data_IF_218602259867
#
_entry.id   IF_218602259867
#
_cell.length_a   1.000
_cell.length_b   1.000
_cell.length_c   1.000
_cell.angle_alpha   90.00
_cell.angle_beta   90.00
_cell.angle_gamma   90.00
#
_symmetry.space_group_name_H-M   'P 1'
#
loop_
_entity.id
_entity.type
_entity.pdbx_description
1 polymer ?
#
# COMPACT_ATOMS: atom_id res chain seq x y z
N UNK A 1 -4.95 36.66 6.07
CA UNK A 1 -4.78 35.57 5.11
C UNK A 1 -6.38 35.12 4.69
N UNK A 2 -7.23 34.92 3.74
CA UNK A 2 -8.30 34.58 3.32
C UNK A 2 -7.72 32.84 3.57
N UNK A 3 -8.87 32.13 4.23
CA UNK A 3 -9.20 31.16 4.70
C UNK A 3 -8.94 29.94 3.19
N UNK A 4 -9.28 30.64 2.23
CA UNK A 4 -8.95 29.65 1.16
C UNK A 4 -7.71 29.41 1.12
N UNK A 5 -6.96 31.13 0.83
CA UNK A 5 -5.39 31.12 0.47
C UNK A 5 -4.85 30.44 1.19
N UNK A 6 -4.76 30.28 2.66
CA UNK A 6 -4.49 29.66 3.60
C UNK A 6 -3.98 28.03 3.30
N UNK A 7 -5.56 27.62 3.34
CA UNK A 7 -5.16 25.84 2.66
C UNK A 7 -4.81 25.47 1.72
N UNK A 8 -4.88 26.48 0.01
CA UNK A 8 -4.24 26.32 -1.06
C UNK A 8 -3.02 26.36 -0.46
N UNK A 9 -2.43 26.85 0.23
CA UNK A 9 -0.61 27.53 0.51
C UNK A 9 0.06 26.00 1.32
N UNK A 10 -1.37 25.50 2.23
CA UNK A 10 -1.19 24.28 3.03
C UNK A 10 -0.88 23.43 2.14
N UNK A 11 -2.23 23.09 1.03
CA UNK A 11 -1.72 21.87 0.12
C UNK A 11 -0.77 22.24 -0.73
N UNK A 12 -0.20 23.02 -0.99
CA UNK A 12 1.03 23.32 -1.94
C UNK A 12 2.08 22.85 -1.04
N UNK A 13 2.44 23.07 0.18
CA UNK A 13 3.35 22.40 0.79
C UNK A 13 3.26 21.17 0.85
N UNK A 14 2.34 20.54 0.94
CA UNK A 14 2.32 19.09 1.06
C UNK A 14 2.65 18.55 -0.55
N UNK A 15 2.55 19.10 -1.52
CA UNK A 15 2.74 19.23 -2.80
C UNK A 15 4.26 19.02 -3.16
N UNK A 16 5.20 20.16 -2.60
CA UNK A 16 6.04 20.21 -2.48
C UNK A 16 7.11 19.20 -1.85
N UNK A 17 6.48 18.19 -0.83
CA UNK A 17 7.12 17.72 -0.18
C UNK A 17 7.97 18.47 0.87
N UNK A 18 7.43 19.23 0.92
CA UNK A 18 8.86 20.53 2.37
C UNK A 18 8.10 20.11 3.96
N UNK A 19 8.43 19.32 4.23
CA UNK A 19 7.82 18.75 6.01
C UNK A 19 8.01 20.43 6.81
N UNK A 20 9.22 20.93 6.68
CA UNK A 20 9.14 22.42 8.05
C UNK A 20 8.04 23.41 7.57
N UNK A 21 7.73 23.92 6.24
CA UNK A 21 6.43 24.40 5.87
C UNK A 21 5.45 24.09 5.99
N UNK A 22 5.48 22.78 6.09
CA UNK A 22 3.76 21.75 6.37
C UNK A 22 4.02 22.00 7.76
N UNK A 23 4.82 21.98 8.96
CA UNK A 23 4.73 22.15 10.14
C UNK A 23 4.35 23.23 10.54
N UNK A 24 4.66 24.42 9.86
CA UNK A 24 4.49 25.70 10.13
C UNK A 24 2.84 26.45 10.63
N UNK A 25 2.21 25.16 9.57
CA UNK A 25 0.62 25.28 9.74
C UNK A 25 0.08 24.68 10.86
N UNK A 26 0.96 23.71 11.53
CA UNK A 26 0.27 23.13 12.74
C UNK A 26 0.74 23.92 13.69
N UNK A 27 -0.12 23.88 15.02
CA UNK A 27 -0.03 24.38 16.41
C UNK A 27 0.93 22.87 17.07
N UNK A 28 1.97 23.67 17.77
CA UNK A 28 3.06 22.48 18.19
C UNK A 28 2.41 21.25 18.93
N UNK A 29 1.22 21.17 19.35
CA UNK A 29 0.45 20.26 20.01
C UNK A 29 -1.12 19.87 19.37
N UNK A 30 -0.51 19.85 17.96
CA UNK A 30 -1.67 19.71 17.18
C UNK A 30 -2.02 18.05 16.98
N UNK A 31 -3.29 17.76 17.29
CA UNK A 31 -3.58 16.59 16.36
C UNK A 31 -3.97 16.06 15.32
N UNK A 32 -3.11 15.02 14.91
CA UNK A 32 -3.42 14.88 13.35
C UNK A 32 -4.04 13.04 13.04
N UNK A 33 -4.61 12.36 12.49
CA UNK A 33 -5.02 11.34 11.88
C UNK A 33 -5.69 11.25 10.43
N UNK A 34 -4.98 10.04 9.82
CA UNK A 34 -5.44 9.47 8.63
C UNK A 34 -5.84 7.81 8.60
N UNK A 35 -6.29 7.53 7.27
CA UNK A 35 -6.69 5.55 7.56
C UNK A 35 -5.36 5.08 7.77
N UNK A 36 -4.42 5.30 7.62
CA UNK A 36 -3.12 4.56 8.17
C UNK A 36 -2.15 4.68 9.29
N UNK A 37 -2.92 5.61 10.35
CA UNK A 37 -2.40 5.83 11.55
C UNK A 37 -3.62 6.24 12.21
N UNK A 38 -4.81 5.20 12.13
CA UNK A 38 -5.83 5.68 13.09
C UNK A 38 -6.31 5.71 14.49
N UNK A 39 -4.66 5.65 15.08
CA UNK A 39 -4.89 6.04 16.46
C UNK A 39 -4.61 7.72 16.48
N UNK A 40 -4.26 8.07 15.41
CA UNK A 40 -4.22 9.83 15.26
C UNK A 40 -2.01 9.74 15.80
N UNK A 41 -1.91 10.84 15.65
CA UNK A 41 -0.35 11.11 16.00
C UNK A 41 -0.49 12.87 16.37
N UNK A 42 0.71 13.30 17.60
CA UNK A 42 0.13 14.28 18.83
C UNK A 42 1.31 15.18 18.77
N UNK A 43 1.35 16.28 18.09
CA UNK A 43 2.63 17.06 18.24
C UNK A 43 3.62 17.27 16.67
N UNK A 44 4.83 18.38 16.98
CA UNK A 44 5.48 17.97 15.54
C UNK A 44 6.25 17.10 15.79
N UNK A 45 6.49 16.57 16.52
CA UNK A 45 7.80 15.78 16.97
C UNK A 45 7.46 14.37 16.33
N UNK A 46 6.16 13.69 16.51
CA UNK A 46 5.48 13.10 15.73
C UNK A 46 5.02 13.41 14.10
N UNK A 47 4.46 14.26 14.00
CA UNK A 47 3.99 14.69 12.84
C UNK A 47 5.61 14.85 11.73
N UNK A 48 6.44 15.27 12.23
CA UNK A 48 7.97 15.27 11.45
C UNK A 48 8.09 14.02 11.00
N UNK A 49 8.09 13.03 11.55
CA UNK A 49 8.84 11.98 11.35
C UNK A 49 7.44 11.22 10.65
N UNK A 50 6.53 11.22 10.64
CA UNK A 50 5.30 10.63 9.71
C UNK A 50 4.92 11.50 8.27
N UNK A 51 5.45 12.36 8.25
CA UNK A 51 5.34 13.43 7.23
C UNK A 51 6.56 13.04 6.29
N UNK A 52 7.76 13.26 7.04
CA UNK A 52 9.01 13.25 6.26
C UNK A 52 9.14 11.63 5.73
N UNK A 53 8.22 10.38 6.64
CA UNK A 53 8.63 9.17 6.04
C UNK A 53 7.59 8.78 4.61
N UNK A 54 6.20 9.66 4.83
CA UNK A 54 5.15 9.87 3.55
C UNK A 54 5.75 10.40 2.78
N UNK A 55 6.21 11.36 2.77
CA UNK A 55 6.41 12.36 1.12
C UNK A 55 7.74 11.54 0.94
N UNK A 56 8.78 11.40 1.49
CA UNK A 56 9.53 10.40 1.08
C UNK A 56 9.79 9.56 0.07
N UNK A 57 8.51 8.55 0.71
CA UNK A 57 8.02 6.95 -0.58
C UNK A 57 7.22 7.99 -1.44
N UNK A 58 6.79 8.89 -1.94
CA UNK A 58 5.95 9.74 -2.92
C UNK A 58 6.19 10.74 -3.41
N UNK A 59 7.24 10.51 -3.73
CA UNK A 59 7.81 11.75 -4.65
C UNK A 59 6.63 12.37 -6.06
N UNK A 60 6.16 13.59 -6.11
CA UNK A 60 5.48 13.87 -7.02
C UNK A 60 4.30 14.03 -7.08
N UNK A 61 3.64 13.47 -5.39
CA UNK A 61 1.98 13.79 -5.29
C UNK A 61 1.72 15.30 -5.21
N UNK A 62 0.48 15.12 -5.43
CA UNK A 62 0.25 16.97 -5.88
C UNK A 62 -1.74 16.74 -5.60
N UNK A 63 -1.10 17.56 -3.75
CA UNK A 63 -2.56 17.73 -3.75
C UNK A 63 -3.58 19.13 -4.20
N UNK A 64 -4.49 19.31 -4.75
CA UNK A 64 -5.63 20.01 -5.00
C UNK A 64 -6.89 20.10 -3.94
N UNK A 65 -7.20 21.31 -4.15
CA UNK A 65 -8.35 21.80 -3.36
C UNK A 65 -9.09 21.49 -4.48
N UNK A 66 -10.44 20.74 -3.88
CA UNK A 66 -11.10 20.65 -5.06
C UNK A 66 -12.57 21.81 -4.34
N UNK A 67 -12.60 21.56 -3.06
CA UNK A 67 -14.04 22.38 -2.22
C UNK A 67 -13.53 22.65 -0.93
N UNK A 68 -14.07 23.20 -0.54
CA UNK A 68 -13.84 24.25 0.78
C UNK A 68 -15.36 24.50 1.52
N UNK A 69 -15.81 24.17 2.87
CA UNK A 69 -17.01 24.07 3.54
C UNK A 69 -16.39 24.95 4.71
N UNK A 70 -16.83 26.41 5.22
CA UNK A 70 -16.74 26.56 6.73
C UNK A 70 -17.68 25.94 7.13
N UNK A 71 -17.63 25.49 8.77
CA UNK A 71 -18.05 24.97 9.82
C UNK A 71 -18.43 26.71 10.48
N UNK A 72 -19.37 27.06 10.95
CA UNK A 72 -19.56 28.01 11.70
C UNK A 72 -19.64 27.68 13.28
N UNK A 73 -19.15 26.86 13.60
CA UNK A 73 -18.79 26.99 14.79
C UNK A 73 -17.92 25.27 14.86
N UNK A 74 -16.53 25.43 15.75
CA UNK A 74 -15.87 24.47 16.01
C UNK A 74 -16.10 24.27 17.64
N UNK A 75 -15.67 22.87 17.73
CA UNK A 75 -15.68 22.49 19.12
C UNK A 75 -15.40 23.16 20.68
N UNK A 76 -14.80 24.51 20.34
CA UNK A 76 -14.15 25.71 21.21
C UNK A 76 -14.76 27.16 20.29
N UNK A 77 -15.48 27.79 21.41
CA UNK A 77 -15.80 29.14 20.49
C UNK A 77 -14.89 29.95 20.34
N UNK A 78 -13.65 29.48 20.41
CA UNK A 78 -12.11 30.62 19.76
C UNK A 78 -11.79 29.39 18.54
N UNK A 79 -11.84 28.52 18.23
CA UNK A 79 -11.68 27.89 17.07
C UNK A 79 -12.72 28.19 15.87
N UNK A 80 -12.41 27.89 14.58
CA UNK A 80 -12.83 27.34 13.20
C UNK A 80 -12.77 26.07 12.80
N UNK A 81 -14.12 25.94 12.31
CA UNK A 81 -14.06 24.52 11.69
C UNK A 81 -14.47 24.35 10.10
N UNK A 82 -13.30 24.00 9.63
CA UNK A 82 -13.43 23.73 7.53
C UNK A 82 -13.58 22.52 7.66
N UNK A 83 -14.39 21.85 6.32
CA UNK A 83 -13.98 20.79 6.09
C UNK A 83 -14.22 21.12 4.22
N UNK A 84 -12.64 20.41 4.15
CA UNK A 84 -12.20 20.66 2.68
C UNK A 84 -12.15 19.04 2.26
N UNK A 85 -12.75 19.16 0.74
CA UNK A 85 -12.26 18.33 -0.49
C UNK A 85 -11.21 18.30 -1.31
N UNK A 86 -10.55 17.44 -1.42
CA UNK A 86 -9.19 17.43 -1.70
C UNK A 86 -9.00 16.35 -3.30
N UNK A 87 -8.07 16.94 -4.31
CA UNK A 87 -7.80 15.83 -5.07
C UNK A 87 -6.38 15.34 -5.73
N UNK A 88 -5.88 14.26 -4.93
CA UNK A 88 -4.44 13.97 -4.86
C UNK A 88 -4.32 13.55 -6.15
N UNK A 89 -3.07 14.08 -7.27
CA UNK A 89 -2.62 13.49 -8.29
C UNK A 89 -1.33 13.01 -7.99
N UNK A 90 -1.46 12.09 -9.02
CA UNK A 90 0.36 11.03 -9.09
C UNK A 90 1.16 11.95 -10.01
N UNK A 91 2.28 11.99 -10.01
CA UNK A 91 3.40 11.72 -10.99
C UNK A 91 2.68 11.31 -12.57
N UNK A 92 2.81 10.20 -12.24
CA UNK A 92 2.38 9.38 -13.31
C UNK A 92 0.81 9.77 -13.77
N UNK A 93 0.31 10.63 -15.18
CA UNK A 93 -1.11 10.90 -15.51
C UNK A 93 -1.98 9.58 -15.68
N UNK A 94 -1.68 8.55 -15.87
CA UNK A 94 -2.58 7.04 -15.68
C UNK A 94 -3.15 6.88 -14.28
N UNK A 95 -2.21 6.85 -13.27
CA UNK A 95 -2.86 6.26 -12.09
C UNK A 95 -4.07 7.51 -11.43
N UNK A 96 -5.20 6.89 -11.39
CA UNK A 96 -6.58 7.12 -10.46
C UNK A 96 -6.37 8.00 -9.53
N UNK A 97 -7.05 9.14 -9.65
CA UNK A 97 -6.74 10.23 -9.05
C UNK A 97 -7.40 9.95 -7.43
N UNK A 98 -6.84 10.32 -6.45
CA UNK A 98 -7.40 9.65 -5.01
C UNK A 98 -8.20 11.30 -4.81
N UNK A 99 -9.72 11.01 -4.22
CA UNK A 99 -10.21 11.83 -3.45
C UNK A 99 -10.56 11.93 -1.84
N UNK A 100 -9.93 13.35 -1.51
CA UNK A 100 -10.95 12.50 0.42
C UNK A 100 -11.17 14.06 0.95
N UNK A 101 -11.12 14.39 1.82
CA UNK A 101 -12.07 14.99 3.04
C UNK A 101 -10.84 15.43 4.02
N UNK A 102 -10.44 16.92 4.49
CA UNK A 102 -10.38 16.46 5.91
C UNK A 102 -11.10 17.78 6.70
N UNK A 103 -11.43 17.13 7.74
CA UNK A 103 -11.61 17.92 8.87
C UNK A 103 -11.14 18.64 9.52
N UNK A 104 -10.76 20.02 9.49
CA UNK A 104 -9.73 20.62 10.28
C UNK A 104 -10.63 21.47 11.43
N UNK A 105 -9.90 21.57 12.48
CA UNK A 105 -9.78 23.12 13.52
C UNK A 105 -8.95 23.86 13.38
N UNK A 106 -8.94 25.53 13.22
CA UNK A 106 -7.99 26.44 13.37
C UNK A 106 -7.80 26.71 14.65
N UNK A 107 -6.95 27.12 15.19
CA UNK A 107 -6.97 28.14 16.87
C UNK A 107 -7.11 29.60 15.77
N UNK A 108 -7.32 30.61 16.94
CA UNK A 108 -7.19 31.69 16.94
C UNK A 108 -6.43 32.77 16.02
N UNK A 109 -5.11 32.30 16.05
CA UNK A 109 -3.85 32.28 14.95
C UNK A 109 -3.98 32.04 13.73
N UNK A 110 -4.46 30.86 13.63
CA UNK A 110 -5.12 30.47 11.90
C UNK A 110 -4.11 29.13 12.11
N UNK A 111 -3.68 28.94 13.15
CA UNK A 111 -2.94 27.28 13.06
C UNK A 111 -3.76 26.19 13.24
N UNK A 112 -3.49 25.01 12.21
CA UNK A 112 -4.03 23.50 12.63
C UNK A 112 -3.50 23.09 14.10
N UNK A 113 -4.39 23.36 14.34
CA UNK A 113 -5.58 22.26 16.30
C UNK A 113 -5.83 20.81 15.76
N UNK A 114 -6.21 20.62 14.59
CA UNK A 114 -6.99 19.12 14.37
C UNK A 114 -6.69 19.26 13.13
N UNK A 115 -6.31 18.20 12.48
CA UNK A 115 -6.53 17.38 11.32
C UNK A 115 -6.94 16.06 11.25
N UNK A 116 -8.36 15.73 10.73
CA UNK A 116 -8.55 14.18 10.65
C UNK A 116 -9.08 14.35 9.20
N UNK A 117 -8.27 13.18 8.29
CA UNK A 117 -8.09 13.12 7.08
C UNK A 117 -9.25 11.78 6.86
N UNK A 118 -9.84 12.06 5.50
CA UNK A 118 -10.39 10.80 5.36
C UNK A 118 -10.66 11.23 3.57
N UNK A 119 -10.32 9.15 3.23
CA UNK A 119 -10.25 9.09 1.52
C UNK A 119 -10.27 7.65 1.91
N UNK A 120 -10.71 7.36 0.52
CA UNK A 120 -11.45 5.73 0.43
C UNK A 120 -9.93 5.41 0.63
N UNK A 121 -9.46 4.73 1.14
CA UNK A 121 -7.99 3.90 1.54
C UNK A 121 -8.13 2.51 0.30
N UNK A 122 -9.19 2.15 -0.16
CA UNK A 122 -8.51 0.85 -1.60
C UNK A 122 -8.07 1.86 -2.40
N UNK A 123 -8.12 3.46 -2.99
CA UNK A 123 -7.49 3.91 -3.23
C UNK A 123 -6.26 4.53 -3.05
N UNK A 124 -5.77 3.93 -1.89
CA UNK A 124 -4.24 4.11 -1.61
C UNK A 124 -3.48 2.42 -2.29
N UNK A 125 -1.86 3.23 -2.70
CA UNK A 125 -1.22 1.89 -3.16
C UNK A 125 -1.26 0.97 -2.07
N UNK A 126 -0.92 1.13 -1.04
CA UNK A 126 -0.51 0.01 0.03
C UNK A 126 -1.60 -0.07 1.01
N UNK A 127 -3.21 -0.07 0.67
CA UNK A 127 -3.80 -0.59 1.83
C UNK A 127 -3.99 -2.34 1.76
N UNK A 128 -3.11 -2.70 3.15
CA UNK A 128 -3.11 -4.07 2.84
C UNK A 128 -4.61 -4.99 2.66
N UNK A 129 -4.40 -5.53 2.36
CA UNK A 129 -6.20 -6.56 2.02
C UNK A 129 -5.79 -7.66 3.05
N UNK A 130 -6.77 -8.24 3.63
CA UNK A 130 -6.52 -9.27 4.61
C UNK A 130 -7.91 -9.91 4.38
N UNK A 131 -7.31 -11.31 4.18
CA UNK A 131 -8.41 -12.66 3.92
C UNK A 131 -8.08 -13.77 5.15
N UNK A 132 -9.56 -14.28 5.56
CA UNK A 132 -9.38 -14.57 6.60
C UNK A 132 -9.86 -16.44 6.39
N UNK A 133 -9.47 -17.04 6.77
CA UNK A 133 -9.97 -18.62 6.54
C UNK A 133 -9.37 -19.38 7.80
N UNK A 134 -10.59 -20.14 8.40
CA UNK A 134 -10.27 -20.85 9.69
C UNK A 134 -8.99 -19.55 10.87
N UNK A 135 -7.84 -20.61 11.28
CA UNK A 135 -6.82 -20.16 12.24
C UNK A 135 -5.88 -19.27 10.99
N UNK A 136 -6.42 -19.65 9.80
CA UNK A 136 -5.05 -18.59 8.81
C UNK A 136 -5.80 -17.13 8.35
N UNK A 137 -4.80 -16.59 8.32
CA UNK A 137 -5.11 -15.29 7.24
C UNK A 137 -4.13 -14.73 6.12
N UNK A 138 -3.90 -14.59 5.31
CA UNK A 138 -3.59 -13.42 4.21
C UNK A 138 -3.37 -12.67 4.25
N UNK A 139 -2.32 -11.98 4.10
CA UNK A 139 -2.02 -10.14 4.26
C UNK A 139 -1.35 -9.70 2.74
N UNK A 140 -1.85 -8.73 2.44
CA UNK A 140 -0.84 -8.16 1.41
C UNK A 140 0.12 -6.91 1.98
N UNK A 141 0.17 -7.22 3.70
CA UNK A 141 1.02 -6.20 4.82
C UNK A 141 2.31 -6.41 4.51
N UNK A 142 3.41 -5.55 3.75
CA UNK A 142 4.75 -6.26 3.99
C UNK A 142 5.32 -5.86 5.10
N UNK A 143 4.97 -4.73 6.08
CA UNK A 143 5.71 -4.99 7.00
C UNK A 143 5.40 -5.84 8.11
N UNK A 144 4.46 -7.13 7.70
CA UNK A 144 3.65 -8.20 8.98
C UNK A 144 4.80 -9.22 8.08
N UNK A 145 5.65 -9.06 7.28
CA UNK A 145 6.32 -10.06 6.70
C UNK A 145 8.08 -9.87 7.47
N UNK A 146 8.19 -11.63 8.52
CA UNK A 146 8.93 -11.69 8.76
C UNK A 146 10.38 -12.43 7.89
N UNK A 147 11.05 -11.47 7.82
CA UNK A 147 12.24 -11.52 6.42
C UNK A 147 13.23 -12.48 6.40
N UNK A 148 13.54 -12.92 7.73
CA UNK A 148 14.29 -13.89 7.84
C UNK A 148 13.99 -15.33 7.69
N UNK A 149 12.46 -15.54 8.35
CA UNK A 149 11.63 -16.81 8.30
C UNK A 149 11.12 -16.78 6.71
N UNK A 150 10.61 -15.79 5.96
CA UNK A 150 10.55 -15.72 4.48
C UNK A 150 12.09 -16.47 3.89
N UNK A 151 12.84 -16.14 3.93
CA UNK A 151 14.46 -16.44 3.50
C UNK A 151 14.59 -17.61 3.72
N UNK A 152 14.65 -18.07 4.80
CA UNK A 152 14.34 -19.37 5.30
C UNK A 152 13.55 -20.30 4.70
N UNK A 153 12.24 -20.36 4.23
CA UNK A 153 11.37 -20.61 3.31
C UNK A 153 11.27 -20.83 2.27
N UNK A 154 12.09 -20.03 1.73
CA UNK A 154 12.49 -19.64 0.14
C UNK A 154 13.92 -20.51 0.14
N UNK A 155 14.76 -20.62 0.56
CA UNK A 155 15.96 -20.83 0.62
C UNK A 155 16.44 -22.08 -0.38
N UNK A 156 15.58 -23.34 0.54
CA UNK A 156 15.57 -24.39 -0.38
C UNK A 156 14.40 -25.22 -1.57
N UNK A 157 14.24 -23.83 -1.89
CA UNK A 157 13.46 -23.81 -3.10
C UNK A 157 13.86 -23.83 -4.29
N UNK A 158 13.99 -25.04 -5.25
CA UNK A 158 14.79 -25.24 -6.96
C UNK A 158 15.04 -23.18 -7.44
N UNK A 159 13.76 -22.66 -7.49
CA UNK A 159 13.37 -21.38 -7.73
C UNK A 159 14.14 -20.05 -7.30
N UNK A 160 14.88 -20.15 -6.16
CA UNK A 160 15.12 -18.74 -5.06
C UNK A 160 16.55 -19.75 -4.32
N UNK A 161 17.15 -20.65 -4.68
CA UNK A 161 18.34 -21.04 -4.76
C UNK A 161 19.39 -19.73 -4.81
N UNK A 162 20.12 -19.33 -3.68
CA UNK A 162 21.09 -18.39 -3.56
C UNK A 162 20.47 -16.93 -3.35
N UNK A 163 18.90 -16.96 -2.80
CA UNK A 163 18.92 -15.96 -2.82
C UNK A 163 19.36 -15.19 -1.64
N UNK A 164 19.61 -13.99 -1.38
CA UNK A 164 20.47 -13.04 -0.56
C UNK A 164 19.81 -12.02 0.22
N UNK A 165 19.33 -11.82 1.48
CA UNK A 165 18.61 -11.23 2.45
C UNK A 165 18.58 -9.66 1.66
N UNK A 166 19.14 -9.02 0.60
CA UNK A 166 19.11 -7.79 0.61
C UNK A 166 18.53 -8.34 -1.25
N UNK A 167 18.65 -9.01 -1.90
CA UNK A 167 17.59 -9.47 -2.78
C UNK A 167 16.67 -10.03 -2.60
N UNK A 168 16.07 -10.74 -1.27
CA UNK A 168 14.52 -10.48 -0.70
C UNK A 168 14.01 -9.74 -0.45
N UNK A 169 14.96 -8.24 0.13
CA UNK A 169 14.00 -7.40 0.43
C UNK A 169 13.51 -6.69 -0.55
N UNK A 170 14.87 -6.44 -1.88
CA UNK A 170 14.09 -6.06 -2.84
C UNK A 170 13.01 -6.52 -3.59
N UNK A 171 12.86 -7.76 -3.74
CA UNK A 171 11.67 -8.46 -4.28
C UNK A 171 10.76 -8.50 -3.73
N UNK A 172 10.35 -8.18 -2.45
CA UNK A 172 9.04 -7.64 -1.39
C UNK A 172 8.91 -6.39 -2.04
N UNK A 173 10.01 -5.13 -2.10
CA UNK A 173 9.54 -4.16 -2.56
C UNK A 173 8.70 -3.63 -3.79
N UNK A 174 9.44 -4.71 -4.52
CA UNK A 174 8.81 -4.62 -5.94
C UNK A 174 7.50 -5.23 -6.33
N UNK A 175 7.33 -6.01 -5.60
CA UNK A 175 6.16 -6.88 -5.77
C UNK A 175 4.79 -6.57 -5.44
N UNK A 176 3.50 -6.85 -5.22
CA UNK A 176 2.55 -7.40 -4.86
C UNK A 176 3.13 -8.30 -3.98
N UNK A 177 2.99 -8.55 -2.64
CA UNK A 177 3.19 -9.88 -1.82
C UNK A 177 2.17 -9.93 -1.10
N UNK A 178 2.01 -11.50 -0.78
CA UNK A 178 1.01 -11.93 0.17
C UNK A 178 1.35 -12.81 1.10
N UNK A 179 1.64 -12.25 2.13
CA UNK A 179 1.71 -13.34 3.55
C UNK A 179 0.91 -13.87 3.77
N UNK A 180 1.19 -15.71 3.81
CA UNK A 180 0.26 -16.40 5.13
C UNK A 180 0.75 -16.36 6.39
N UNK A 181 -0.17 -16.34 7.05
CA UNK A 181 0.05 -16.95 8.35
C UNK A 181 -1.24 -17.72 9.26
N UNK A 182 -0.18 -18.33 10.21
CA UNK A 182 -1.36 -19.25 11.39
C UNK A 182 -0.89 -17.91 12.91
N UNK A 183 -2.04 -17.65 13.22
CA UNK A 183 -1.69 -16.60 14.21
C UNK A 183 -0.85 -15.11 13.99
N UNK A 184 -0.12 -15.26 14.67
CA UNK A 184 1.69 -14.38 14.17
C UNK A 184 2.82 -15.30 13.29
N UNK A 185 2.27 -16.57 12.91
CA UNK A 185 3.43 -16.69 12.46
C UNK A 185 3.46 -16.86 10.92
N UNK A 186 4.68 -16.51 10.11
CA UNK A 186 4.25 -16.46 8.67
C UNK A 186 5.21 -18.24 8.44
N UNK A 187 4.29 -18.88 7.58
CA UNK A 187 3.80 -20.24 7.52
C UNK A 187 3.60 -20.31 5.85
N UNK A 188 3.50 -19.10 5.04
CA UNK A 188 3.66 -19.31 3.57
C UNK A 188 3.26 -18.12 2.97
N UNK A 189 3.82 -17.70 1.63
CA UNK A 189 4.41 -16.45 0.93
C UNK A 189 3.64 -17.13 -1.19
N UNK A 190 3.37 -15.66 -1.52
CA UNK A 190 3.38 -15.61 -3.02
C UNK A 190 3.58 -14.34 -3.12
N UNK A 191 4.15 -13.85 -4.47
CA UNK A 191 3.72 -12.39 -4.91
C UNK A 191 3.61 -12.24 -6.41
N UNK A 192 3.02 -10.68 -6.81
CA UNK A 192 3.01 -10.68 -8.29
C UNK A 192 4.13 -9.59 -8.36
N UNK A 193 4.83 -9.91 -9.60
CA UNK A 193 4.87 -8.92 -10.45
C UNK A 193 4.45 -8.72 -11.46
N UNK A 194 3.92 -6.92 -11.12
CA UNK A 194 2.90 -6.27 -12.05
C UNK A 194 3.36 -4.63 -12.60
N UNK A 195 2.68 -4.22 -13.32
CA UNK A 195 2.33 -3.09 -13.95
C UNK A 195 1.47 -2.69 -13.20
N UNK A 196 0.57 -2.74 -12.20
CA UNK A 196 -0.64 -2.61 -12.03
C UNK A 196 -1.92 -2.65 -12.66
N UNK A 197 -1.97 -2.45 -14.20
CA UNK A 197 -2.47 -2.31 -15.54
C UNK A 197 -2.91 -3.89 -16.31
N UNK A 198 -2.48 -4.20 -16.32
CA UNK A 198 -1.76 -5.38 -17.38
C UNK A 198 -1.80 -6.48 -17.50
N UNK A 199 -0.81 -6.84 -16.84
CA UNK A 199 -0.08 -7.82 -16.81
C UNK A 199 0.65 -8.05 -15.28
N UNK A 200 0.43 -9.55 -15.26
CA UNK A 200 0.88 -10.26 -13.72
C UNK A 200 1.64 -11.37 -14.02
N UNK A 201 3.07 -11.51 -13.07
CA UNK A 201 3.71 -12.82 -12.90
C UNK A 201 3.77 -13.62 -12.11
N UNK A 202 2.78 -14.41 -11.37
CA UNK A 202 3.07 -14.83 -10.20
C UNK A 202 4.35 -15.52 -9.88
N UNK A 203 4.81 -15.39 -9.15
CA UNK A 203 6.12 -16.09 -8.48
C UNK A 203 6.32 -16.47 -6.92
N UNK A 204 6.97 -17.07 -6.69
CA UNK A 204 7.52 -17.37 -4.94
C UNK A 204 6.23 -18.30 -4.26
N UNK A 205 5.09 -18.75 -4.95
CA UNK A 205 4.31 -19.83 -4.41
C UNK A 205 5.19 -20.69 -3.26
N UNK A 206 4.86 -20.22 -2.17
CA UNK A 206 5.48 -21.66 -1.33
C UNK A 206 4.15 -21.91 0.09
N UNK A 207 4.21 -22.86 0.58
CA UNK A 207 3.84 -22.83 1.78
C UNK A 207 4.81 -23.44 2.61
N UNK A 208 5.04 -23.63 4.15
CA UNK A 208 6.17 -24.12 5.36
C UNK A 208 5.66 -25.99 5.34
N UNK A 209 6.22 -26.79 4.73
CA UNK A 209 6.25 -28.16 5.01
C UNK A 209 5.22 -28.67 5.67
N UNK A 210 5.34 -28.27 7.28
CA UNK A 210 4.79 -28.55 8.14
C UNK A 210 2.82 -28.30 8.05
N UNK A 211 2.30 -27.30 7.04
CA UNK A 211 1.15 -26.78 6.85
C UNK A 211 0.64 -27.23 5.34
N UNK A 212 1.19 -28.57 4.87
CA UNK A 212 0.73 -28.22 3.70
C UNK A 212 -0.75 -29.19 3.38
N UNK A 213 -0.80 -30.08 2.67
CA UNK A 213 -1.72 -30.61 2.45
C UNK A 213 -3.45 -29.70 2.83
N UNK A 214 -3.34 -28.51 3.37
CA UNK A 214 -4.06 -28.05 3.78
C UNK A 214 -5.34 -27.22 2.94
N UNK A 215 -4.79 -27.20 1.72
CA UNK A 215 -5.43 -26.16 0.35
C UNK A 215 -4.93 -25.02 0.89
N UNK A 216 -4.03 -24.59 1.53
CA UNK A 216 -3.16 -22.99 1.51
C UNK A 216 -2.62 -22.93 0.45
N UNK A 217 -1.68 -23.34 -0.09
CA UNK A 217 -1.31 -22.77 -1.87
C UNK A 217 -2.31 -21.81 -2.13
N UNK A 218 -3.39 -22.77 -2.43
CA UNK A 218 -4.72 -22.60 -3.23
C UNK A 218 -5.26 -20.97 -2.71
N UNK A 219 -5.50 -21.14 -1.44
CA UNK A 219 -5.36 -19.70 -0.96
C UNK A 219 -4.77 -18.79 -1.27
N UNK A 220 -3.60 -18.44 -1.01
CA UNK A 220 -2.48 -17.74 -1.46
C UNK A 220 -2.49 -17.44 -3.14
N UNK A 221 -2.94 -18.59 -3.66
CA UNK A 221 -2.95 -18.39 -5.38
C UNK A 221 -4.77 -17.17 -5.40
N UNK A 222 -5.58 -17.88 -4.81
CA UNK A 222 -6.93 -16.77 -4.70
C UNK A 222 -6.98 -15.65 -4.58
N UNK A 223 -6.29 -15.47 -3.26
CA UNK A 223 -6.03 -14.21 -2.92
C UNK A 223 -5.55 -13.35 -3.92
N UNK A 224 -4.42 -13.98 -4.33
CA UNK A 224 -3.41 -13.31 -5.42
C UNK A 224 -4.61 -13.06 -7.02
N UNK A 225 -5.13 -13.29 -7.38
CA UNK A 225 -6.39 -13.62 -8.22
C UNK A 225 -7.51 -12.51 -8.37
N UNK A 226 -7.24 -12.14 -6.83
CA UNK A 226 -8.94 -11.71 -6.49
C UNK A 226 -8.45 -10.47 -5.30
N UNK A 227 -7.47 -10.14 -5.70
CA UNK A 227 -6.83 -8.65 -4.92
C UNK A 227 -7.45 -7.51 -6.14
N UNK A 228 -8.08 -6.53 -5.51
CA UNK A 228 -8.81 -5.26 -5.90
C UNK A 228 -7.74 -4.63 -7.03
N UNK A 229 -6.39 -4.95 -6.35
CA UNK A 229 -4.86 -3.80 -7.05
C UNK A 229 -4.50 -4.65 -8.61
N UNK A 230 -5.32 -5.82 -8.64
CA UNK A 230 -4.94 -6.97 -9.60
C UNK A 230 -5.89 -7.05 -10.74
N UNK A 231 -6.94 -6.88 -10.02
CA UNK A 231 -8.43 -6.89 -10.49
C UNK A 231 -8.80 -5.76 -11.13
N UNK A 232 -9.15 -5.68 -13.08
CA UNK A 232 -8.43 -6.66 -13.71
C UNK A 232 -7.14 -6.69 -14.28
N UNK A 233 -6.59 -7.77 -14.46
CA UNK A 233 -5.67 -7.79 -14.96
C UNK A 233 -6.07 -9.00 -16.58
N UNK A 234 -5.15 -8.20 -17.85
CA UNK A 234 -5.51 -8.84 -18.94
C UNK A 234 -4.84 -10.06 -19.25
N UNK A 235 -3.67 -9.96 -18.55
CA UNK A 235 -2.73 -11.35 -18.48
C UNK A 235 -2.26 -12.14 -16.99
N UNK A 236 -2.17 -13.05 -16.92
CA UNK A 236 -1.68 -13.74 -15.54
C UNK A 236 -0.47 -14.54 -16.27
N UNK A 237 1.14 -14.57 -15.78
CA UNK A 237 1.51 -15.54 -16.18
C UNK A 237 2.23 -16.44 -14.55
N UNK A 238 2.77 -17.96 -14.97
CA UNK A 238 4.30 -18.44 -14.07
C UNK A 238 4.19 -19.31 -14.65
N UNK A 239 5.90 -19.90 -14.09
CA UNK A 239 6.33 -20.77 -14.82
C UNK A 239 6.70 -21.79 -13.23
N UNK A 240 5.84 -23.02 -13.43
CA UNK A 240 5.96 -24.36 -12.74
C UNK A 240 6.69 -25.31 -12.94
N UNK A 241 7.61 -26.05 -12.70
CA UNK A 241 8.03 -27.68 -13.07
C UNK A 241 7.20 -28.58 -12.50
N UNK A 242 6.51 -28.42 -11.35
CA UNK A 242 6.08 -29.96 -10.98
C UNK A 242 4.78 -29.13 -10.29
N UNK A 243 4.46 -28.48 -10.40
CA UNK A 243 3.16 -27.95 -9.85
C UNK A 243 1.68 -27.58 -10.50
N UNK A 244 1.31 -28.21 -11.47
CA UNK A 244 1.22 -27.22 -13.25
C UNK A 244 -0.75 -28.09 -12.27
N UNK A 245 -0.66 -28.91 -11.79
CA UNK A 245 -2.56 -29.39 -10.91
C UNK A 245 -2.76 -28.10 -9.77
N UNK A 246 -1.88 -27.51 -9.11
CA UNK A 246 -2.19 -26.52 -8.25
C UNK A 246 -2.90 -25.15 -9.01
N UNK A 247 -2.50 -24.80 -10.08
CA UNK A 247 -2.94 -23.67 -11.00
C UNK A 247 -3.91 -23.97 -11.52
N UNK A 248 -3.94 -25.35 -12.64
CA UNK A 248 -5.40 -25.32 -13.30
C UNK A 248 -6.76 -24.89 -12.85
N UNK A 249 -7.24 -25.22 -11.51
CA UNK A 249 -8.55 -25.07 -10.75
C UNK A 249 -8.44 -23.49 -10.78
N UNK A 250 -7.71 -22.48 -11.00
CA UNK A 250 -7.56 -20.91 -11.29
C UNK A 250 -7.50 -20.49 -12.78
N UNK A 251 -7.73 -21.32 -13.67
CA UNK A 251 -8.07 -21.15 -14.95
C UNK A 251 -6.32 -20.97 -15.53
N UNK A 252 -5.27 -21.21 -14.71
CA UNK A 252 -4.15 -21.75 -15.47
C UNK A 252 -4.20 -22.68 -16.88
N UNK A 253 -3.48 -22.74 -17.53
CA UNK A 253 -3.16 -23.39 -18.97
C UNK A 253 -1.43 -23.15 -19.33
N UNK A 254 -1.37 -24.25 -20.02
CA UNK A 254 0.04 -24.25 -20.92
C UNK A 254 -0.58 -23.32 -21.98
N UNK A 255 0.89 -22.39 -22.02
CA UNK A 255 0.53 -21.44 -23.16
C UNK A 255 0.06 -22.14 -24.68
N UNK A 256 -0.50 -21.76 -25.11
CA UNK A 256 -1.38 -21.99 -26.53
C UNK A 256 -0.31 -22.34 -27.89
N UNK A 257 0.27 -21.37 -27.52
CA UNK A 257 1.60 -21.40 -28.55
C UNK A 257 2.91 -20.81 -28.23
N UNK A 258 3.86 -21.57 -28.02
CA UNK A 258 5.37 -21.21 -27.47
C UNK A 258 6.39 -20.25 -28.40
N UNK A 259 6.03 -20.56 -29.34
CA UNK A 259 6.88 -19.23 -30.89
C UNK A 259 6.83 -18.22 -30.63
N UNK A 260 5.73 -17.38 -29.56
CA UNK A 260 5.15 -15.95 -29.67
C UNK A 260 5.97 -16.03 -28.15
N UNK A 261 6.99 -16.52 -27.60
CA UNK A 261 7.30 -16.65 -26.15
C UNK A 261 8.81 -16.27 -26.20
N UNK A 262 9.60 -16.09 -25.57
CA UNK A 262 11.17 -15.50 -25.97
C UNK A 262 11.50 -15.27 -24.42
N UNK A 263 12.89 -15.86 -24.52
CA UNK A 263 13.31 -15.69 -23.24
C UNK A 263 14.83 -15.32 -22.97
N UNK A 264 15.21 -14.42 -22.21
CA UNK A 264 16.70 -13.90 -22.46
C UNK A 264 17.34 -14.85 -20.78
N UNK A 265 17.81 -15.94 -20.79
CA UNK A 265 18.48 -16.83 -19.07
C UNK A 265 19.69 -16.79 -19.68
N UNK A 266 20.13 -16.00 -18.97
CA UNK A 266 21.91 -15.46 -18.80
C UNK A 266 22.56 -16.54 -17.34
N UNK A 267 22.11 -17.69 -17.24
CA UNK A 267 22.73 -18.39 -16.23
C UNK A 267 21.55 -19.49 -15.87
N UNK A 268 21.18 -20.35 -17.38
CA UNK A 268 20.27 -21.94 -17.14
C UNK A 268 21.10 -22.49 -17.16
#
# INVERSE_FOLDING_TARGET
>A
MDTRELIQAWLAAWSAGDVDQLLSYYHPQAFYQDPTCPQGLTGHAELSRYFAKLLKAYPGWNWQLDALFAAAEAGSPDSTGLTLRWQLKWAEPWRPQIQGLDWIELDSDGLITRNEVYFDARDWPERAQVWNRDDFTVSTDKQRLDRERLLALLRDTYWAAGLSPERLAQRIESSRCFGLYQQMQLIGFARALTDYQSFAYLADVIVDPDWRGQGLGQMLIKCALEDPCLVPMRRWLLRTRDAHELYRPFGFKPLASLDNWLEIWPGA
#
